data_IF_504084706095
#
_entry.id   IF_504084706095
#
_cell.length_a   1.000
_cell.length_b   1.000
_cell.length_c   1.000
_cell.angle_alpha   90.00
_cell.angle_beta   90.00
_cell.angle_gamma   90.00
#
_symmetry.space_group_name_H-M   'P 1'
#
loop_
_entity.id
_entity.type
_entity.pdbx_description
1 polymer ?
#
# COMPACT_ATOMS: atom_id res chain seq x y z
N UNK A 1 43.36 31.44 -32.50
CA UNK A 1 42.35 31.38 -31.86
C UNK A 1 41.59 29.73 -32.72
N UNK A 2 41.90 29.06 -31.55
CA UNK A 2 41.48 27.80 -30.87
C UNK A 2 39.40 27.91 -30.71
N UNK A 3 38.97 26.96 -31.68
CA UNK A 3 37.83 26.84 -31.33
C UNK A 3 37.18 25.70 -30.76
N UNK A 4 36.77 26.24 -29.51
CA UNK A 4 36.38 25.28 -28.23
C UNK A 4 35.48 24.42 -28.91
N UNK A 5 35.42 22.86 -28.59
CA UNK A 5 34.74 21.85 -29.08
C UNK A 5 33.32 22.17 -28.56
N UNK A 6 32.30 21.54 -29.53
CA UNK A 6 30.56 22.41 -29.22
C UNK A 6 30.41 20.79 -28.83
N UNK A 7 30.22 21.03 -27.13
CA UNK A 7 29.52 20.48 -26.81
C UNK A 7 28.13 19.50 -27.12
N UNK A 8 27.88 18.41 -27.76
CA UNK A 8 26.53 17.49 -27.83
C UNK A 8 25.89 17.75 -27.05
N UNK A 9 24.63 18.34 -27.13
CA UNK A 9 23.87 17.95 -26.21
C UNK A 9 23.32 16.35 -26.37
N UNK A 10 23.08 15.87 -25.36
CA UNK A 10 22.36 14.91 -25.40
C UNK A 10 20.86 15.50 -25.76
N UNK A 11 20.13 15.37 -27.09
CA UNK A 11 19.03 15.27 -26.71
C UNK A 11 18.25 13.76 -26.08
N UNK A 12 17.92 14.29 -24.74
CA UNK A 12 16.75 13.77 -24.13
C UNK A 12 15.67 13.66 -25.02
N UNK A 13 15.97 12.17 -25.37
CA UNK A 13 14.28 12.29 -26.05
C UNK A 13 13.35 11.40 -25.46
N UNK A 14 12.26 12.42 -24.84
CA UNK A 14 11.75 12.33 -24.13
C UNK A 14 10.58 11.34 -24.42
N UNK A 15 11.07 10.12 -24.17
CA UNK A 15 9.93 8.87 -24.47
C UNK A 15 8.61 9.15 -23.47
N UNK A 16 7.79 9.86 -24.22
CA UNK A 16 6.40 9.60 -23.54
C UNK A 16 5.96 8.41 -22.74
N UNK A 17 6.11 8.46 -21.37
CA UNK A 17 5.28 6.88 -20.60
C UNK A 17 3.76 7.00 -20.36
N UNK A 18 3.00 6.14 -21.08
CA UNK A 18 2.11 6.11 -21.26
C UNK A 18 1.64 5.01 -20.01
N UNK A 19 1.22 5.01 -18.73
CA UNK A 19 0.86 3.82 -17.73
C UNK A 19 -0.79 3.05 -18.31
N UNK A 20 -0.06 1.99 -18.11
CA UNK A 20 -1.71 1.17 -18.71
C UNK A 20 -3.11 1.25 -17.78
N UNK A 21 -2.75 0.75 -16.12
CA UNK A 21 -3.32 1.67 -14.86
C UNK A 21 -2.43 2.34 -14.04
N UNK A 22 -3.62 2.17 -12.81
CA UNK A 22 -2.99 2.87 -11.66
C UNK A 22 -2.23 2.36 -10.50
N UNK A 23 -2.49 0.96 -10.43
CA UNK A 23 -1.14 0.28 -10.53
C UNK A 23 0.50 0.44 -10.46
N UNK A 24 0.56 0.47 -11.65
CA UNK A 24 2.08 1.40 -11.97
C UNK A 24 2.69 2.46 -11.67
N UNK A 25 1.62 3.22 -10.70
CA UNK A 25 2.02 4.22 -9.97
C UNK A 25 2.45 4.07 -8.39
N UNK A 26 1.95 2.75 -8.03
CA UNK A 26 2.67 2.39 -6.52
C UNK A 26 3.73 2.22 -6.38
N UNK A 27 4.21 3.27 -5.33
CA UNK A 27 5.78 3.10 -5.36
C UNK A 27 6.30 4.39 -5.54
N UNK A 28 7.14 4.42 -5.33
CA UNK A 28 8.09 5.47 -6.31
C UNK A 28 7.83 6.83 -5.42
N UNK A 29 7.46 6.81 -4.17
CA UNK A 29 7.09 8.50 -3.49
C UNK A 29 8.01 8.77 -3.40
N UNK A 30 8.17 9.84 -2.96
CA UNK A 30 8.67 11.25 -3.09
C UNK A 30 9.52 11.08 -1.44
N UNK A 31 11.00 11.50 -1.66
CA UNK A 31 11.31 12.09 0.29
C UNK A 31 11.74 13.31 -0.34
N UNK A 32 10.93 14.07 0.66
CA UNK A 32 11.48 15.60 0.90
C UNK A 32 11.70 15.87 2.38
N UNK A 33 13.01 16.70 2.50
CA UNK A 33 13.60 17.47 3.09
C UNK A 33 12.38 18.74 3.68
N UNK A 34 12.50 18.27 4.97
CA UNK A 34 11.60 19.17 5.59
C UNK A 34 12.32 20.61 6.41
N UNK A 35 11.70 21.39 6.38
CA UNK A 35 12.54 22.87 6.68
C UNK A 35 11.51 23.33 7.60
N UNK A 36 11.79 24.58 8.41
CA UNK A 36 11.52 25.53 9.66
C UNK A 36 11.34 24.74 10.67
N UNK A 37 10.08 23.92 10.24
CA UNK A 37 9.99 22.74 12.06
C UNK A 37 10.98 22.21 12.07
N UNK A 38 12.27 22.17 11.62
CA UNK A 38 13.86 21.44 12.10
C UNK A 38 14.48 22.14 12.33
N UNK A 39 14.15 23.45 12.29
CA UNK A 39 15.40 24.73 12.27
C UNK A 39 15.66 24.38 14.10
N UNK A 40 17.52 24.63 14.35
CA UNK A 40 18.02 24.25 15.20
C UNK A 40 18.80 22.27 15.24
N UNK A 41 17.44 21.78 14.64
CA UNK A 41 18.09 20.55 14.48
C UNK A 41 19.39 19.80 13.62
N UNK A 42 20.40 19.51 14.07
CA UNK A 42 21.82 18.95 12.82
C UNK A 42 21.26 18.27 11.88
N UNK A 43 20.53 17.37 12.08
CA UNK A 43 20.07 16.24 11.44
C UNK A 43 19.03 16.35 10.17
N UNK A 44 19.52 15.96 8.93
CA UNK A 44 18.36 16.18 8.10
C UNK A 44 17.52 15.28 8.03
N UNK A 45 15.98 15.70 8.33
CA UNK A 45 15.05 15.12 8.21
C UNK A 45 14.12 15.45 6.99
N UNK A 46 14.01 13.99 6.42
CA UNK A 46 12.81 13.75 5.57
C UNK A 46 11.89 13.33 5.27
N UNK A 47 10.48 13.65 5.04
CA UNK A 47 9.35 12.51 4.82
C UNK A 47 9.03 11.61 3.46
N UNK A 48 8.92 10.61 3.73
CA UNK A 48 8.73 9.54 2.71
C UNK A 48 7.28 9.95 2.67
N UNK A 49 7.03 10.45 1.29
CA UNK A 49 5.14 11.35 1.19
C UNK A 49 4.45 10.15 0.51
N UNK A 50 3.77 8.92 1.24
CA UNK A 50 3.38 7.68 0.96
C UNK A 50 1.83 8.39 0.39
N UNK A 51 0.83 9.53 0.45
CA UNK A 51 -0.23 10.05 -0.01
C UNK A 51 -0.18 10.02 -1.74
N UNK A 52 0.91 9.92 -2.31
CA UNK A 52 1.24 9.90 -3.56
C UNK A 52 1.30 8.67 -4.27
N UNK A 53 0.90 7.48 -3.48
CA UNK A 53 0.16 6.50 -3.74
C UNK A 53 -0.81 6.48 -4.79
N UNK A 54 -1.80 5.92 -5.56
CA UNK A 54 -2.70 6.32 -6.27
C UNK A 54 -3.84 5.91 -5.40
N UNK A 55 -4.26 5.51 -4.58
CA UNK A 55 -4.85 5.41 -3.56
C UNK A 55 -4.73 5.74 -2.23
N UNK A 56 -3.71 6.85 -2.11
CA UNK A 56 -3.36 7.94 -1.43
C UNK A 56 -2.96 7.36 0.59
N UNK A 57 -1.86 6.22 0.24
CA UNK A 57 -1.56 5.57 1.95
C UNK A 57 -0.36 4.65 1.10
N UNK A 58 0.51 4.10 2.14
CA UNK A 58 1.36 3.05 1.83
C UNK A 58 0.71 1.77 1.98
N UNK A 59 -0.54 1.38 1.81
CA UNK A 59 -1.42 0.52 1.92
C UNK A 59 -1.55 0.07 0.44
N UNK A 60 -1.29 1.09 -0.34
CA UNK A 60 -1.73 0.63 -2.04
C UNK A 60 -0.58 -0.94 -1.81
N UNK A 61 0.73 -0.17 -1.54
CA UNK A 61 2.05 -1.76 -1.67
C UNK A 61 1.69 -3.02 -1.35
N UNK A 62 1.04 -2.58 0.14
CA UNK A 62 0.64 -4.34 0.58
C UNK A 62 -0.65 -4.67 -0.20
N UNK A 63 -1.72 -3.72 -0.50
CA UNK A 63 -2.41 -4.38 -1.84
C UNK A 63 -2.45 -5.26 -2.81
N UNK A 64 -1.31 -4.45 -3.38
CA UNK A 64 -0.52 -4.97 -4.70
C UNK A 64 0.21 -6.36 -4.52
N UNK A 65 1.23 -6.13 -3.53
CA UNK A 65 1.93 -7.61 -3.51
C UNK A 65 1.27 -8.44 -2.97
N UNK A 66 -0.30 -8.04 -1.72
CA UNK A 66 -0.53 -9.19 -0.91
C UNK A 66 -1.44 -10.40 -2.71
N UNK A 67 -2.14 -9.23 -3.47
CA UNK A 67 -2.84 -9.60 -4.58
C UNK A 67 -1.72 -10.41 -5.68
N UNK A 68 -0.40 -10.28 -5.83
CA UNK A 68 0.34 -10.72 -6.49
C UNK A 68 0.59 -11.86 -6.34
N UNK A 69 1.03 -12.43 -4.83
CA UNK A 69 1.64 -12.96 -4.08
C UNK A 69 0.15 -14.39 -3.93
N UNK A 70 -1.42 -14.02 -4.05
CA UNK A 70 -2.03 -14.78 -3.85
C UNK A 70 -2.55 -15.30 -5.68
N UNK A 71 -2.40 -14.59 -6.13
CA UNK A 71 -2.34 -15.22 -8.02
C UNK A 71 -0.89 -15.86 -7.87
N UNK A 72 0.31 -15.78 -7.69
CA UNK A 72 0.90 -16.67 -7.75
C UNK A 72 1.29 -17.51 -7.26
N UNK A 73 0.51 -17.90 -5.83
CA UNK A 73 0.11 -19.31 -5.46
C UNK A 73 -0.91 -19.55 -5.55
N UNK A 74 -1.67 -19.56 -6.64
CA UNK A 74 -3.30 -19.93 -6.91
C UNK A 74 -4.22 -20.06 -5.95
N UNK A 75 -3.89 -18.92 -4.72
CA UNK A 75 -5.04 -18.85 -3.99
C UNK A 75 -6.10 -17.84 -4.84
N UNK A 76 -5.83 -16.96 -5.02
CA UNK A 76 -6.83 -15.77 -6.01
C UNK A 76 -6.57 -16.58 -7.51
N UNK A 77 -7.95 -16.53 -7.91
CA UNK A 77 -8.05 -16.70 -9.48
C UNK A 77 -8.85 -16.19 -9.76
N UNK A 78 -8.86 -15.53 -11.70
CA UNK A 78 -9.46 -14.95 -12.22
C UNK A 78 -10.83 -15.41 -11.88
N UNK A 79 -11.42 -14.11 -11.68
CA UNK A 79 -13.44 -13.96 -11.41
C UNK A 79 -13.11 -14.16 -9.45
N UNK A 80 -12.17 -14.48 -9.01
CA UNK A 80 -12.64 -14.80 -7.40
C UNK A 80 -13.10 -13.03 -6.45
N UNK A 81 -13.15 -13.42 -5.41
CA UNK A 81 -13.47 -12.41 -4.52
C UNK A 81 -13.00 -12.47 -3.68
N UNK A 82 -12.54 -11.25 -3.53
CA UNK A 82 -11.66 -10.42 -2.35
C UNK A 82 -12.33 -10.19 -0.81
N UNK A 83 -11.88 -10.66 0.28
CA UNK A 83 -12.78 -10.38 1.00
C UNK A 83 -11.99 -9.86 2.52
N UNK A 84 -12.36 -8.72 3.48
CA UNK A 84 -11.43 -8.09 4.39
C UNK A 84 -12.13 -7.40 5.42
N UNK A 85 -11.89 -7.77 6.37
CA UNK A 85 -12.24 -6.78 7.83
C UNK A 85 -11.67 -5.36 7.69
N UNK A 86 -11.84 -4.38 6.79
CA UNK A 86 -11.49 -3.24 6.70
C UNK A 86 -12.13 -1.86 6.96
N UNK A 87 -12.12 -0.73 7.30
CA UNK A 87 -12.84 0.39 6.87
C UNK A 87 -11.89 1.61 6.51
N UNK A 88 -10.64 1.36 6.46
CA UNK A 88 -9.47 2.57 5.59
C UNK A 88 -9.05 2.10 4.18
N UNK A 89 -7.57 2.76 4.61
CA UNK A 89 -6.99 2.49 3.85
C UNK A 89 -6.48 1.03 2.79
N UNK A 90 -6.62 -0.02 3.61
CA UNK A 90 -6.20 -0.99 2.97
C UNK A 90 -7.29 -2.00 2.61
N UNK A 91 -8.68 -1.21 2.48
CA UNK A 91 -9.63 -1.86 1.86
C UNK A 91 -9.25 -0.41 0.46
N UNK A 92 -9.28 0.80 0.71
CA UNK A 92 -8.74 1.34 -0.66
C UNK A 92 -7.72 0.84 -1.44
N UNK A 93 -6.72 0.62 -1.29
CA UNK A 93 -5.99 0.05 -1.73
C UNK A 93 -5.81 -1.11 -1.99
N UNK A 94 -6.73 -2.35 -1.54
CA UNK A 94 -7.31 -3.79 -2.01
C UNK A 94 -8.09 -3.22 -3.89
N UNK A 95 -8.99 -2.44 -3.21
CA UNK A 95 -10.30 -1.96 -4.68
C UNK A 95 -10.00 -1.48 -5.28
N UNK A 96 -8.84 -0.45 -4.99
CA UNK A 96 -7.90 -0.07 -6.34
C UNK A 96 -7.28 -1.69 -6.98
N UNK A 97 -6.40 -2.35 -6.68
CA UNK A 97 -5.56 -3.02 -7.37
C UNK A 97 -6.67 -4.25 -8.08
N UNK A 98 -7.70 -4.65 -7.26
CA UNK A 98 -8.82 -5.70 -7.75
C UNK A 98 -9.29 -5.24 -8.81
N UNK A 99 -10.17 -3.58 -8.62
CA UNK A 99 -10.87 -3.51 -10.08
C UNK A 99 -10.09 -3.26 -11.31
N UNK A 100 -8.70 -3.35 -10.91
CA UNK A 100 -8.12 -3.15 -12.39
C UNK A 100 -7.81 -4.78 -12.68
N UNK A 101 -7.70 -5.79 -12.04
CA UNK A 101 -7.36 -7.10 -12.36
C UNK A 101 -9.18 -7.47 -12.65
N UNK A 102 -10.12 -6.82 -12.54
CA UNK A 102 -11.48 -8.06 -12.74
C UNK A 102 -11.69 -8.51 -11.04
N UNK A 103 -11.38 -8.22 -9.76
CA UNK A 103 -11.76 -9.54 -9.13
C UNK A 103 -12.99 -7.95 -8.38
N UNK A 104 -13.92 -8.82 -7.57
CA UNK A 104 -14.98 -8.63 -6.61
C UNK A 104 -14.24 -8.30 -5.43
N UNK A 105 -14.59 -7.33 -4.70
CA UNK A 105 -14.45 -6.87 -3.32
C UNK A 105 -15.50 -6.75 -2.41
N UNK A 106 -15.11 -7.46 -0.98
CA UNK A 106 -16.29 -6.92 -0.51
C UNK A 106 -15.44 -6.59 1.05
N UNK A 107 -16.10 -5.39 1.62
CA UNK A 107 -15.68 -5.47 2.94
C UNK A 107 -16.22 -4.87 4.66
N UNK A 108 -15.73 -6.02 5.27
CA UNK A 108 -16.72 -5.54 6.21
C UNK A 108 -16.03 -4.90 7.29
N UNK A 109 -17.15 -4.54 8.49
CA UNK A 109 -17.03 -2.80 8.99
C UNK A 109 -18.03 -2.72 9.57
N UNK A 110 -17.38 -2.28 11.41
CA UNK A 110 -18.51 -1.90 12.23
C UNK A 110 -19.56 -0.58 11.77
N UNK A 111 -20.89 -0.89 11.96
CA UNK A 111 -21.57 0.29 12.19
C UNK A 111 -21.31 2.05 12.38
N UNK A 112 -20.22 1.64 13.17
CA UNK A 112 -20.15 3.25 13.65
C UNK A 112 -19.00 3.64 12.96
N UNK A 113 -18.32 3.06 11.63
CA UNK A 113 -17.54 3.73 10.99
C UNK A 113 -18.54 4.82 9.59
N UNK A 114 -18.09 5.86 9.74
CA UNK A 114 -19.16 6.99 9.18
C UNK A 114 -19.03 6.94 7.68
N UNK A 115 -20.58 7.14 6.79
CA UNK A 115 -21.23 7.28 5.81
C UNK A 115 -19.94 7.55 4.75
N UNK A 116 -19.01 8.56 4.94
CA UNK A 116 -18.19 9.27 4.41
C UNK A 116 -17.11 7.99 3.51
N UNK A 117 -16.87 7.47 4.42
CA UNK A 117 -15.99 6.31 4.57
C UNK A 117 -16.26 5.04 3.70
N UNK A 118 -17.82 4.48 4.11
CA UNK A 118 -18.27 3.60 3.19
C UNK A 118 -18.83 4.00 1.88
N UNK A 119 -19.05 5.66 1.35
CA UNK A 119 -18.94 5.76 0.45
C UNK A 119 -17.63 5.47 -0.26
N UNK A 120 -16.69 6.35 -0.05
CA UNK A 120 -15.35 5.86 -0.48
C UNK A 120 -14.93 4.19 -1.39
N UNK A 121 -14.98 3.68 -0.15
CA UNK A 121 -14.90 2.33 -0.41
C UNK A 121 -16.05 1.45 -1.72
N UNK A 122 -17.68 1.76 -1.95
CA UNK A 122 -18.20 1.89 -2.75
C UNK A 122 -17.88 2.71 -4.22
N UNK A 123 -17.52 4.03 -4.04
CA UNK A 123 -17.01 4.45 -5.43
C UNK A 123 -15.89 3.73 -6.08
N UNK A 124 -14.63 3.02 -5.38
CA UNK A 124 -13.94 2.13 -5.72
C UNK A 124 -14.96 0.80 -6.29
N UNK A 125 -15.59 0.62 -6.29
CA UNK A 125 -16.75 -0.42 -6.47
C UNK A 125 -16.39 -1.98 -5.87
N UNK A 126 -16.13 -1.44 -4.06
CA UNK A 126 -16.30 -2.65 -3.17
C UNK A 126 -17.81 -2.88 -2.61
N UNK A 127 -18.69 -3.81 -2.49
CA UNK A 127 -19.26 -4.42 -1.75
C UNK A 127 -19.11 -3.91 -0.44
N UNK A 128 -20.14 -3.20 0.52
CA UNK A 128 -19.91 -2.71 2.04
C UNK A 128 -20.76 -3.55 2.52
N UNK A 129 -20.57 -4.69 3.79
CA UNK A 129 -21.60 -5.45 4.47
C UNK A 129 -20.97 -4.84 6.18
N UNK A 130 -22.09 -4.02 6.70
CA UNK A 130 -22.33 -3.40 8.01
C UNK A 130 -22.03 -4.40 9.04
N UNK A 131 -21.56 -4.59 10.17
CA UNK A 131 -21.93 -5.43 11.45
C UNK A 131 -22.20 -4.31 12.73
N UNK A 132 -22.49 -4.56 13.89
CA UNK A 132 -22.87 -4.35 14.86
C UNK A 132 -21.43 -3.89 15.40
N UNK A 133 -21.43 -2.59 16.12
CA UNK A 133 -20.04 -2.19 16.80
C UNK A 133 -20.13 -2.84 18.17
N UNK A 134 -21.04 -3.11 18.66
CA UNK A 134 -21.01 -4.19 19.67
C UNK A 134 -20.72 -5.55 20.32
N UNK A 135 -20.57 -6.09 18.96
CA UNK A 135 -20.00 -7.28 18.61
C UNK A 135 -18.72 -7.38 19.04
N UNK A 136 -18.10 -8.20 20.35
CA UNK A 136 -16.53 -8.23 20.19
C UNK A 136 -16.14 -9.31 18.68
N UNK A 137 -14.47 -8.94 19.10
CA UNK A 137 -13.92 -10.44 18.10
C UNK A 137 -14.39 -11.72 17.69
N UNK A 138 -14.40 -12.21 18.86
CA UNK A 138 -15.19 -13.62 19.07
C UNK A 138 -16.58 -13.91 18.52
N UNK A 139 -17.57 -12.64 18.47
CA UNK A 139 -18.56 -12.92 18.35
C UNK A 139 -18.89 -12.94 16.50
N UNK A 140 -19.77 -14.37 16.67
CA UNK A 140 -20.07 -14.14 14.83
C UNK A 140 -20.84 -13.12 13.88
N UNK A 141 -21.27 -12.47 14.84
CA UNK A 141 -22.02 -11.03 14.47
C UNK A 141 -20.37 -10.07 14.17
N UNK A 142 -19.40 -10.27 14.36
CA UNK A 142 -18.59 -9.20 14.45
C UNK A 142 -17.88 -9.11 12.74
N UNK A 143 -17.46 -8.09 12.69
CA UNK A 143 -17.10 -7.70 11.29
C UNK A 143 -15.69 -8.49 10.84
N UNK A 144 -14.97 -9.37 11.56
CA UNK A 144 -14.20 -10.20 12.07
C UNK A 144 -14.44 -11.48 11.15
N UNK A 145 -15.26 -12.50 11.76
CA UNK A 145 -16.38 -13.75 11.56
C UNK A 145 -17.42 -13.97 10.70
N UNK A 146 -17.76 -11.89 10.13
CA UNK A 146 -18.60 -11.97 9.02
C UNK A 146 -17.09 -12.03 8.00
N UNK A 147 -16.29 -11.47 7.71
CA UNK A 147 -15.38 -11.43 6.71
C UNK A 147 -14.95 -13.16 6.66
N UNK A 148 -14.48 -13.87 7.61
CA UNK A 148 -13.88 -15.14 7.54
C UNK A 148 -15.29 -16.40 7.00
N UNK A 149 -16.10 -15.72 7.29
CA UNK A 149 -17.19 -16.54 6.56
C UNK A 149 -17.87 -16.29 5.42
N UNK A 150 -17.62 -15.34 4.90
CA UNK A 150 -18.04 -14.74 3.77
C UNK A 150 -16.43 -15.29 2.63
N UNK A 151 -15.57 -15.49 3.18
CA UNK A 151 -14.15 -15.95 2.38
C UNK A 151 -14.60 -17.23 2.48
N UNK A 152 -14.89 -17.77 3.26
CA UNK A 152 -14.39 -19.65 3.55
C UNK A 152 -16.45 -19.93 2.38
N UNK A 153 -16.99 -19.12 2.32
CA UNK A 153 -18.97 -19.68 1.70
C UNK A 153 -18.80 -18.96 0.33
N UNK A 154 -17.99 -17.99 0.33
CA UNK A 154 -18.21 -17.34 -1.73
C UNK A 154 -17.32 -18.47 -2.51
N UNK A 155 -17.53 -18.99 -3.29
CA UNK A 155 -16.94 -19.76 -4.43
C UNK A 155 -15.65 -18.37 -4.65
N UNK A 156 -14.18 -18.92 -4.87
CA UNK A 156 -13.44 -18.06 -5.36
C UNK A 156 -12.94 -16.77 -4.27
N UNK A 157 -13.57 -17.12 -3.14
CA UNK A 157 -13.50 -16.21 -1.65
C UNK A 157 -11.99 -16.76 -1.33
N UNK A 158 -11.22 -15.43 -1.26
CA UNK A 158 -10.00 -15.07 -0.54
C UNK A 158 -9.73 -13.88 0.59
N UNK A 159 -8.97 -13.96 1.15
CA UNK A 159 -8.86 -13.06 2.86
C UNK A 159 -7.33 -12.87 2.86
N UNK A 160 -7.21 -11.48 2.46
CA UNK A 160 -5.93 -10.73 2.38
C UNK A 160 -5.38 -11.16 3.85
N UNK A 161 -5.84 -10.71 5.07
CA UNK A 161 -5.61 -11.13 6.32
C UNK A 161 -4.38 -9.96 6.51
N UNK A 162 -4.48 -8.66 6.67
CA UNK A 162 -3.08 -8.04 6.67
C UNK A 162 -2.77 -7.81 8.13
N UNK A 163 -3.24 -8.29 8.55
CA UNK A 163 -1.90 -8.08 10.08
C UNK A 163 -0.95 -9.57 10.04
N UNK A 164 -1.80 -10.25 10.06
CA UNK A 164 -0.63 -11.75 9.52
C UNK A 164 -0.16 -12.12 8.22
N UNK A 165 -0.12 -11.44 7.20
CA UNK A 165 0.29 -11.63 5.77
C UNK A 165 1.65 -11.14 5.92
N UNK A 166 2.48 -12.10 5.71
CA UNK A 166 3.44 -11.92 5.89
C UNK A 166 4.20 -10.91 4.32
N UNK A 167 3.63 -10.92 3.26
CA UNK A 167 3.43 -9.92 2.42
C UNK A 167 3.43 -8.50 2.61
N UNK A 168 2.63 -8.19 3.52
CA UNK A 168 2.54 -6.89 4.55
C UNK A 168 3.73 -6.32 4.51
N UNK A 169 5.00 -6.88 5.23
CA UNK A 169 6.09 -6.24 5.98
C UNK A 169 7.15 -6.36 4.60
N UNK A 170 6.90 -7.83 3.73
CA UNK A 170 7.41 -7.75 2.79
C UNK A 170 7.48 -6.87 1.47
N UNK A 171 6.22 -6.29 1.70
CA UNK A 171 5.85 -4.97 0.60
C UNK A 171 6.85 -3.83 0.68
N UNK A 172 7.21 -3.92 1.63
CA UNK A 172 8.08 -2.27 2.24
C UNK A 172 9.51 -2.76 2.78
N UNK A 173 9.88 -4.30 2.59
CA UNK A 173 11.18 -4.49 2.23
C UNK A 173 11.45 -4.81 0.82
N UNK A 174 11.12 -4.93 -0.24
CA UNK A 174 11.24 -4.87 -1.22
C UNK A 174 10.71 -3.70 -2.30
N UNK A 175 10.90 -2.55 -2.10
CA UNK A 175 10.29 -1.55 -2.09
C UNK A 175 10.25 0.03 -1.59
N UNK A 176 9.65 -0.18 -0.19
CA UNK A 176 9.77 1.42 0.26
C UNK A 176 11.36 1.22 1.03
N UNK A 177 12.29 0.41 1.74
CA UNK A 177 13.41 -0.13 1.73
C UNK A 177 14.26 0.33 0.85
N UNK A 178 14.32 -0.13 0.18
CA UNK A 178 15.42 0.42 -1.04
C UNK A 178 15.23 2.12 -1.39
N UNK A 179 14.24 2.36 -1.89
CA UNK A 179 13.91 3.42 -2.13
C UNK A 179 14.09 4.75 -1.25
N UNK A 180 14.04 4.41 -0.39
CA UNK A 180 14.23 5.20 1.09
C UNK A 180 16.08 5.20 0.83
N UNK A 181 16.81 3.85 1.00
CA UNK A 181 18.23 3.66 1.15
C UNK A 181 18.83 4.53 -0.06
N UNK A 182 18.08 4.56 -1.34
CA UNK A 182 19.26 5.07 -2.41
C UNK A 182 18.56 6.82 -2.80
N UNK A 183 17.39 7.20 -2.69
CA UNK A 183 17.12 8.13 -2.06
C UNK A 183 17.83 9.34 -0.79
N UNK A 184 18.82 8.52 -0.44
CA UNK A 184 19.48 9.10 0.46
C UNK A 184 20.79 9.16 0.65
N UNK A 185 21.22 8.55 -0.67
CA UNK A 185 22.65 7.89 -1.34
C UNK A 185 23.42 7.16 -0.46
N UNK A 186 22.67 6.57 0.17
CA UNK A 186 22.92 5.60 0.86
C UNK A 186 23.49 5.77 3.02
N UNK A 187 23.28 6.95 2.71
CA UNK A 187 23.14 7.58 4.49
C UNK A 187 22.13 7.54 4.89
N UNK A 188 21.08 7.17 5.05
CA UNK A 188 20.37 7.08 6.37
C UNK A 188 20.74 6.26 7.57
N UNK A 189 20.32 7.01 8.53
CA UNK A 189 21.04 6.95 10.28
C UNK A 189 19.70 6.12 10.99
N UNK A 190 18.73 6.71 10.46
CA UNK A 190 17.29 6.50 11.59
C UNK A 190 15.98 7.04 10.59
N UNK A 191 15.57 5.77 10.69
CA UNK A 191 14.14 5.38 10.50
C UNK A 191 12.66 5.28 11.29
N UNK A 192 12.01 6.29 11.11
CA UNK A 192 10.85 6.30 12.01
C UNK A 192 9.72 6.27 11.38
N UNK A 193 8.49 5.51 11.74
CA UNK A 193 7.08 4.97 11.37
C UNK A 193 6.15 4.70 12.68
N UNK A 194 5.37 5.34 12.13
CA UNK A 194 4.07 4.48 12.82
C UNK A 194 3.73 3.44 12.88
N UNK A 195 3.38 2.28 13.89
CA UNK A 195 3.27 1.17 14.42
C UNK A 195 1.26 1.01 14.37
N UNK A 196 1.15 -0.14 12.96
CA UNK A 196 -0.60 0.20 12.71
C UNK A 196 -0.44 -1.81 12.62
N UNK A 197 -0.42 -2.46 11.97
CA UNK A 197 -0.03 -3.66 11.38
C UNK A 197 1.20 -4.39 11.82
N UNK A 198 2.50 -3.14 12.03
CA UNK A 198 3.97 -3.17 11.88
C UNK A 198 5.05 -3.05 10.37
N UNK A 199 3.99 -3.23 9.68
CA UNK A 199 4.29 -4.14 8.11
C UNK A 199 5.43 -2.90 8.11
N UNK A 200 5.20 -1.82 7.76
CA UNK A 200 6.56 -0.39 7.24
C UNK A 200 7.76 -0.67 8.29
N UNK A 201 7.19 -0.72 9.66
CA UNK A 201 8.64 -0.47 10.54
C UNK A 201 9.48 -1.44 10.46
N UNK A 202 8.90 -2.76 10.23
CA UNK A 202 9.54 -4.21 10.09
C UNK A 202 10.13 -4.30 9.14
N UNK A 203 9.60 -4.29 7.92
CA UNK A 203 9.50 -4.52 6.19
C UNK A 203 10.98 -3.70 5.69
N UNK A 204 10.92 -2.11 6.11
CA UNK A 204 11.86 -1.33 6.03
C UNK A 204 13.21 -1.37 6.67
N UNK A 205 12.69 -1.49 8.01
CA UNK A 205 13.85 -1.52 9.64
C UNK A 205 14.97 -2.96 9.07
N UNK A 206 13.99 -3.96 8.20
CA UNK A 206 15.28 -5.42 7.94
C UNK A 206 15.74 -5.05 6.80
N UNK A 207 15.26 -4.46 5.67
CA UNK A 207 15.94 -3.84 4.27
C UNK A 207 17.35 -3.01 5.13
N UNK A 208 17.01 -1.68 5.23
CA UNK A 208 17.72 -1.02 5.83
C UNK A 208 19.09 -1.39 7.01
N UNK A 209 18.87 -2.39 7.92
CA UNK A 209 19.33 -2.96 8.49
C UNK A 209 20.53 -3.94 7.91
N UNK A 210 19.85 -4.57 6.92
CA UNK A 210 20.71 -5.62 6.01
C UNK A 210 21.78 -4.99 5.10
N UNK A 211 21.59 -3.66 4.94
CA UNK A 211 22.49 -3.03 3.47
C UNK A 211 23.40 -1.84 4.53
N UNK A 212 22.88 -1.56 5.30
CA UNK A 212 23.69 -0.67 6.31
C UNK A 212 25.27 -0.69 7.06
#
# INVERSE_FOLDING_TARGET
TEKAPIETQKETGSTMTIHNNLSELIGDTPLVKLHHVTDGVKATIAVKVEYFNPGGSSKDRIAERIIDAAERSGQLKPGGVIVEPTSGNTGVGLALVAQQRGYRTIFTLPDKVSESKRAVLRAYGAEVVVTPTDAGPDDPRSYYQVAERLANTIPGGFRPNQYDNPNGPLSHYYTTGPEIWEATDHKVTHFVAGIGTGGTISGTGKYLKEVS
#
